data_IF_931436485686
#
_entry.id   IF_931436485686
#
_cell.length_a   1.000
_cell.length_b   1.000
_cell.length_c   1.000
_cell.angle_alpha   90.00
_cell.angle_beta   90.00
_cell.angle_gamma   90.00
#
_symmetry.space_group_name_H-M   'P 1'
#
loop_
_entity.id
_entity.type
_entity.pdbx_description
1 polymer ?
#
# COMPACT_ATOMS: atom_id res chain seq x y z
N UNK A 1 5.04 5.40 6.36
CA UNK A 1 5.18 6.00 4.94
C UNK A 1 6.69 5.07 4.36
N UNK A 2 7.94 5.41 4.96
CA UNK A 2 8.76 4.96 3.96
C UNK A 2 9.00 3.72 3.27
N UNK A 3 8.50 2.62 4.00
CA UNK A 3 8.96 1.06 3.75
C UNK A 3 8.27 0.30 2.91
N UNK A 4 7.43 1.43 2.12
CA UNK A 4 6.59 1.08 0.84
C UNK A 4 7.23 2.11 0.04
N UNK A 5 7.46 2.95 -0.23
CA UNK A 5 8.33 4.34 -0.76
C UNK A 5 9.72 3.16 -1.14
N UNK A 6 10.45 2.82 -0.29
CA UNK A 6 11.80 2.71 -0.43
C UNK A 6 11.49 0.94 -1.15
N UNK A 7 10.76 -0.09 -1.00
CA UNK A 7 9.88 -1.04 -2.15
C UNK A 7 9.65 -0.66 -3.25
N UNK A 8 8.91 0.30 -2.96
CA UNK A 8 8.65 0.79 -4.73
C UNK A 8 9.96 1.16 -5.62
N UNK A 9 10.83 2.19 -5.04
CA UNK A 9 12.17 2.14 -5.46
C UNK A 9 13.60 1.45 -5.95
N UNK A 10 13.16 0.21 -4.97
CA UNK A 10 14.17 -0.76 -5.49
C UNK A 10 13.12 -1.79 -6.25
N UNK A 11 12.39 -1.50 -7.37
CA UNK A 11 11.76 -2.08 -8.46
C UNK A 11 10.43 -3.17 -8.11
N UNK A 12 9.94 -3.52 -6.62
CA UNK A 12 9.27 -3.64 -6.64
C UNK A 12 7.50 -3.04 -6.69
N UNK A 13 6.32 -3.59 -6.82
CA UNK A 13 5.25 -3.59 -7.54
C UNK A 13 4.23 -3.94 -6.34
N UNK A 14 2.96 -3.19 -6.35
CA UNK A 14 1.89 -3.58 -5.54
C UNK A 14 1.01 -4.30 -6.18
N UNK A 15 0.86 -5.16 -5.84
CA UNK A 15 0.44 -6.84 -6.46
C UNK A 15 -1.11 -6.39 -5.91
N UNK A 16 -1.60 -6.57 -4.13
CA UNK A 16 -2.46 -6.20 -3.53
C UNK A 16 -2.94 -5.26 -2.54
N UNK A 17 -4.19 -4.85 -2.57
CA UNK A 17 -4.81 -3.60 -1.36
C UNK A 17 -5.51 -4.68 -0.57
N UNK A 18 -5.36 -4.52 0.71
CA UNK A 18 -6.37 -5.28 1.90
C UNK A 18 -7.14 -4.15 2.88
N UNK A 19 -8.04 -3.81 3.21
CA UNK A 19 -9.12 -3.60 1.98
C UNK A 19 -9.45 -3.64 0.79
N UNK A 20 -9.91 -4.49 -0.51
CA UNK A 20 -10.19 -3.85 -1.79
C UNK A 20 -10.98 -2.60 -1.72
N UNK A 21 -11.92 -2.43 -1.17
CA UNK A 21 -12.94 -1.25 -0.55
C UNK A 21 -12.70 0.04 -0.12
N UNK A 22 -11.90 0.51 -0.91
CA UNK A 22 -12.02 1.79 -0.16
C UNK A 22 -13.35 2.88 0.23
N UNK A 23 -14.14 1.85 1.01
CA UNK A 23 -15.44 2.36 1.53
C UNK A 23 -15.59 2.72 3.13
N UNK A 24 -15.90 3.58 3.45
CA UNK A 24 -15.93 4.20 4.49
C UNK A 24 -14.72 4.67 5.71
N UNK A 25 -14.34 5.44 5.81
CA UNK A 25 -13.50 5.82 6.87
C UNK A 25 -13.60 4.97 8.07
N UNK A 26 -14.83 4.69 8.49
CA UNK A 26 -15.35 4.44 9.91
C UNK A 26 -14.99 3.26 10.08
N UNK A 27 -14.63 1.90 9.65
CA UNK A 27 -14.57 0.84 9.79
C UNK A 27 -13.27 -0.20 9.45
N UNK A 28 -11.83 0.05 9.11
CA UNK A 28 -11.23 -0.14 8.18
C UNK A 28 -9.71 0.17 9.33
N UNK A 29 -9.45 -0.49 10.62
CA UNK A 29 -8.49 0.30 11.18
C UNK A 29 -7.53 -0.35 10.86
N UNK A 30 -7.04 -0.98 9.94
CA UNK A 30 -6.04 -1.68 9.21
C UNK A 30 -5.96 -1.80 7.46
N UNK A 31 -4.77 -1.39 7.08
CA UNK A 31 -4.83 -1.24 5.78
C UNK A 31 -3.46 -2.23 4.98
N UNK A 32 -3.27 -3.47 4.51
CA UNK A 32 -2.47 -4.62 4.19
C UNK A 32 -2.16 -3.66 2.49
N UNK A 33 -0.89 -3.96 2.23
CA UNK A 33 -0.33 -3.50 0.85
C UNK A 33 0.34 -4.64 0.53
N UNK A 34 -0.12 -5.62 -0.39
CA UNK A 34 1.10 -6.72 -0.93
C UNK A 34 2.02 -6.17 -1.63
N UNK A 35 3.56 -5.75 -1.61
CA UNK A 35 4.24 -5.98 -2.74
C UNK A 35 5.39 -6.95 -3.38
N UNK A 36 5.42 -7.47 -4.91
CA UNK A 36 6.15 -8.03 -5.32
C UNK A 36 7.05 -7.53 -5.74
N UNK A 37 8.52 -7.51 -5.49
CA UNK A 37 9.36 -7.55 -5.89
C UNK A 37 10.29 -8.10 -6.88
N UNK A 38 11.14 -7.65 -7.61
CA UNK A 38 11.28 -8.27 -8.96
C UNK A 38 12.41 -9.73 -8.60
N UNK A 39 12.64 -9.99 -7.58
CA UNK A 39 13.08 -11.28 -7.05
C UNK A 39 12.17 -12.64 -7.05
N UNK A 40 10.83 -12.29 -7.06
CA UNK A 40 9.98 -12.89 -6.69
C UNK A 40 9.16 -12.69 -5.41
N UNK A 41 10.32 -11.97 -4.70
CA UNK A 41 9.28 -12.37 -2.74
C UNK A 41 8.48 -11.49 -2.59
N UNK A 42 7.72 -11.09 -1.93
CA UNK A 42 6.35 -10.88 -1.46
C UNK A 42 6.31 -9.71 -0.23
N UNK A 43 6.45 -8.91 -0.28
CA UNK A 43 6.99 -8.00 1.09
C UNK A 43 5.03 -7.97 1.52
N UNK A 44 4.75 -7.89 2.54
CA UNK A 44 3.45 -7.21 2.89
C UNK A 44 3.36 -6.15 4.31
N UNK A 45 2.68 -5.07 3.53
CA UNK A 45 3.14 -3.94 4.90
C UNK A 45 1.76 -3.96 5.50
N UNK A 46 1.82 -3.83 6.63
CA UNK A 46 0.52 -3.46 7.17
C UNK A 46 0.68 -2.47 8.21
N UNK A 47 -0.67 -1.40 7.70
CA UNK A 47 -0.91 0.02 8.29
C UNK A 47 -2.02 0.10 9.51
N UNK A 48 -1.89 0.56 10.70
CA UNK A 48 -3.03 0.98 11.37
C UNK A 48 -3.46 2.27 11.69
N UNK A 49 -5.04 2.74 12.15
CA UNK A 49 -5.36 3.68 12.30
C UNK A 49 -5.42 4.84 11.47
N UNK A 50 -4.22 5.65 12.06
CA UNK A 50 -3.85 7.33 11.12
C UNK A 50 -3.11 6.57 10.11
N UNK A 51 -1.72 5.56 10.79
CA UNK A 51 -1.27 5.22 9.32
C UNK A 51 -1.71 4.13 8.13
N UNK A 52 -3.16 3.73 8.24
CA UNK A 52 -3.82 3.45 7.69
C UNK A 52 -4.51 4.15 6.66
N UNK A 53 -4.85 5.08 6.94
CA UNK A 53 -5.31 6.48 5.84
C UNK A 53 -4.47 7.01 5.32
N UNK A 54 -3.02 7.16 5.91
CA UNK A 54 -2.04 7.67 5.25
C UNK A 54 -1.39 6.92 4.09
N UNK A 55 -1.25 5.66 4.64
CA UNK A 55 -0.79 4.86 3.47
C UNK A 55 -2.17 4.74 2.11
N UNK A 56 -3.18 4.97 2.33
CA UNK A 56 -4.11 4.66 1.25
C UNK A 56 -3.82 5.75 0.28
N UNK A 57 -3.99 7.13 0.87
CA UNK A 57 -3.45 8.34 0.19
C UNK A 57 -2.52 8.12 -0.51
N UNK A 58 -1.51 7.85 -0.16
CA UNK A 58 0.11 7.66 -0.67
C UNK A 58 0.03 6.90 -2.08
N UNK A 59 -0.82 5.66 -1.67
CA UNK A 59 -0.46 4.68 -2.69
C UNK A 59 -1.99 5.44 -3.87
N UNK A 60 -3.19 6.37 -3.57
CA UNK A 60 -3.74 7.00 -4.25
C UNK A 60 -3.07 7.49 -5.25
N UNK A 61 -2.33 8.74 -4.60
CA UNK A 61 -1.30 9.71 -5.30
C UNK A 61 -0.77 8.71 -6.43
N UNK A 62 0.20 7.87 -5.87
CA UNK A 62 1.24 7.06 -6.28
C UNK A 62 0.88 5.82 -8.00
N UNK A 63 -0.31 5.82 -7.55
CA UNK A 63 -1.41 4.78 -8.82
C UNK A 63 -1.64 5.77 -9.92
N UNK A 64 -2.11 7.05 -9.46
CA UNK A 64 -2.42 8.13 -10.43
C UNK A 64 -1.62 9.08 -10.98
N UNK A 65 -0.50 8.48 -10.70
CA UNK A 65 0.77 9.55 -11.01
C UNK A 65 1.38 8.67 -12.28
N UNK A 66 1.05 6.98 -12.03
CA UNK A 66 1.73 6.42 -13.42
C UNK A 66 0.46 6.36 -14.59
N UNK A 67 -0.20 7.08 -14.74
CA UNK A 67 -1.10 7.23 -15.74
C UNK A 67 -0.82 8.15 -17.08
#
# INVERSE_FOLDING_TARGET
>A
MLKLQDLLNNGCKIEKIYPSVLGSDAEVNIVTVEVKCPDGQIHKIRAYREEASDLREFIRTKISDIK
#
